data_IF_593179840380
#
_entry.id   IF_593179840380
#
_cell.length_a   1.000
_cell.length_b   1.000
_cell.length_c   1.000
_cell.angle_alpha   90.00
_cell.angle_beta   90.00
_cell.angle_gamma   90.00
#
_symmetry.space_group_name_H-M   'P 1'
#
loop_
_entity.id
_entity.type
_entity.pdbx_description
1 polymer ?
#
# COMPACT_ATOMS: atom_id res chain seq x y z
N UNK A 1 -2.66 -14.38 -15.16
CA UNK A 1 -2.20 -13.38 -14.36
C UNK A 1 -1.28 -14.35 -13.49
N UNK A 2 -0.14 -14.31 -13.81
CA UNK A 2 1.16 -15.27 -12.54
C UNK A 2 1.22 -14.90 -11.58
N UNK A 3 0.63 -14.84 -10.41
CA UNK A 3 0.87 -15.07 -9.02
C UNK A 3 2.57 -15.10 -8.28
N UNK A 4 3.27 -14.34 -8.93
CA UNK A 4 4.56 -13.96 -8.44
C UNK A 4 4.92 -13.78 -6.80
N UNK A 5 4.93 -14.68 -5.81
CA UNK A 5 4.78 -14.63 -4.59
C UNK A 5 4.10 -13.58 -3.65
N UNK A 6 3.76 -14.88 -2.60
CA UNK A 6 3.00 -13.92 -1.58
C UNK A 6 3.96 -12.56 -1.27
N UNK A 7 3.19 -10.86 -0.78
CA UNK A 7 4.31 -9.71 -0.48
C UNK A 7 4.05 -9.94 0.89
N UNK A 8 4.54 -8.72 1.36
CA UNK A 8 4.87 -8.83 3.07
C UNK A 8 3.47 -9.36 3.82
N UNK A 9 3.29 -9.77 4.50
CA UNK A 9 2.13 -9.90 5.58
C UNK A 9 2.20 -9.36 6.43
N UNK A 10 1.66 -8.56 7.25
CA UNK A 10 2.17 -7.20 8.26
C UNK A 10 0.47 -7.84 8.84
N UNK A 11 0.91 -8.30 10.23
CA UNK A 11 0.09 -8.16 11.34
C UNK A 11 -0.15 -7.13 12.17
N UNK A 12 -1.54 -6.71 11.75
CA UNK A 12 -2.02 -5.24 12.72
C UNK A 12 -2.12 -5.46 14.09
N UNK A 13 -2.14 -4.82 14.51
CA UNK A 13 -2.84 -4.75 16.30
C UNK A 13 -4.28 -3.94 15.84
N UNK A 14 -5.30 -4.46 16.92
CA UNK A 14 -6.52 -4.02 16.68
C UNK A 14 -6.75 -2.64 16.70
N UNK A 15 -5.84 -1.83 18.06
CA UNK A 15 -5.72 -0.45 17.85
C UNK A 15 -4.85 0.09 16.27
N UNK A 16 -5.02 0.09 15.04
CA UNK A 16 -4.42 0.33 14.22
C UNK A 16 -4.85 1.78 13.54
N UNK A 17 -4.00 2.55 13.69
CA UNK A 17 -4.01 4.21 13.59
C UNK A 17 -3.48 4.83 12.24
N UNK A 18 -4.18 5.71 11.55
CA UNK A 18 -3.70 5.80 9.94
C UNK A 18 -2.01 6.44 10.16
N UNK A 19 -1.58 6.93 11.09
CA UNK A 19 -0.41 7.16 11.21
C UNK A 19 1.14 5.88 11.22
N UNK A 20 -0.14 4.52 12.04
CA UNK A 20 1.05 3.52 11.79
C UNK A 20 0.68 2.64 10.63
N UNK A 21 -0.37 2.91 9.99
CA UNK A 21 -0.38 2.54 8.11
C UNK A 21 0.16 3.57 7.69
N UNK A 22 0.70 4.66 8.02
CA UNK A 22 1.43 5.60 6.74
C UNK A 22 3.16 5.02 7.41
N UNK A 23 3.71 4.85 8.33
CA UNK A 23 4.69 4.57 9.08
C UNK A 23 4.86 2.91 7.84
N UNK A 24 3.83 1.99 7.85
CA UNK A 24 3.67 0.33 6.92
C UNK A 24 3.89 1.04 5.89
N UNK A 25 3.31 1.66 4.83
CA UNK A 25 3.55 1.90 3.68
C UNK A 25 4.96 2.25 3.24
N UNK A 26 5.50 3.11 4.50
CA UNK A 26 7.21 3.35 3.55
C UNK A 26 8.14 2.09 4.33
N UNK A 27 7.63 2.06 5.09
CA UNK A 27 8.41 0.71 5.75
C UNK A 27 9.22 -0.23 4.82
N UNK A 28 7.70 -1.03 4.46
CA UNK A 28 7.29 -2.37 3.71
C UNK A 28 6.72 -2.27 2.40
N UNK A 29 5.92 -1.61 2.22
CA UNK A 29 4.73 -1.19 0.49
C UNK A 29 6.00 -0.58 -0.28
N UNK A 30 6.64 0.63 0.17
CA UNK A 30 7.58 1.19 -1.02
C UNK A 30 8.69 0.99 -1.56
N UNK A 31 9.44 -0.16 -0.48
CA UNK A 31 10.99 -0.95 -0.80
C UNK A 31 10.04 -2.26 -1.38
N UNK A 32 9.39 -2.39 -1.15
CA UNK A 32 8.59 -4.13 -2.31
C UNK A 32 8.34 -3.89 -3.68
N UNK A 33 7.64 -2.55 -3.48
CA UNK A 33 7.57 -2.06 -5.03
C UNK A 33 8.67 -1.82 -5.75
N UNK A 34 9.08 -1.31 -5.40
CA UNK A 34 9.99 -0.90 -5.83
C UNK A 34 11.32 -1.88 -6.67
N UNK A 35 11.74 -2.84 -5.76
CA UNK A 35 12.12 -4.10 -5.72
C UNK A 35 11.50 -5.48 -6.83
N UNK A 36 10.40 -5.34 -6.77
CA UNK A 36 9.47 -6.22 -7.85
C UNK A 36 9.04 -5.82 -9.13
N UNK A 37 8.49 -4.68 -8.89
CA UNK A 37 8.07 -3.51 -10.08
C UNK A 37 9.12 -2.72 -10.95
N UNK A 38 9.95 -2.88 -11.07
CA UNK A 38 10.97 -2.09 -11.66
C UNK A 38 10.55 -1.10 -12.71
N UNK A 39 9.73 -1.57 -13.43
CA UNK A 39 9.06 -0.08 -14.54
C UNK A 39 8.31 0.68 -13.88
N UNK A 40 7.62 0.52 -12.88
CA UNK A 40 6.64 1.03 -11.91
C UNK A 40 5.31 0.78 -12.93
N UNK A 41 5.09 -0.69 -12.85
CA UNK A 41 3.57 -1.23 -13.46
C UNK A 41 2.93 -1.80 -12.36
N UNK A 42 3.45 -1.63 -10.67
CA UNK A 42 2.85 -2.40 -9.80
C UNK A 42 1.46 -1.90 -9.60
N UNK A 43 0.66 -3.00 -9.10
CA UNK A 43 -0.31 -2.65 -8.45
C UNK A 43 -0.99 -2.84 -6.66
N UNK A 44 -0.89 -1.72 -6.05
CA UNK A 44 -1.17 -2.02 -5.21
C UNK A 44 -2.70 -2.37 -4.44
N UNK A 45 -3.12 -3.21 -3.96
CA UNK A 45 -4.50 -3.28 -3.82
C UNK A 45 -4.75 -3.78 -2.29
N UNK A 46 -5.48 -2.70 -1.67
CA UNK A 46 -5.81 -2.58 -0.36
C UNK A 46 -7.74 -2.25 -0.38
N UNK A 47 -7.71 -3.07 1.46
CA UNK A 47 -8.85 -3.55 1.98
C UNK A 47 -10.07 -1.86 2.06
N UNK A 48 -11.41 -1.44 2.43
CA UNK A 48 -11.57 -0.17 2.35
C UNK A 48 -11.36 -0.12 3.65
N UNK A 49 -10.45 0.22 4.44
CA UNK A 49 -10.77 0.14 6.11
C UNK A 49 -10.63 1.75 6.23
N UNK A 50 -11.46 2.38 7.38
CA UNK A 50 -11.44 3.96 7.33
C UNK A 50 -9.84 4.32 7.73
N UNK A 51 -8.78 3.56 8.13
CA UNK A 51 -7.73 4.02 8.55
C UNK A 51 -7.36 4.42 6.97
N UNK A 52 -7.47 3.89 6.01
CA UNK A 52 -6.85 4.24 4.53
C UNK A 52 -7.68 5.34 3.86
N UNK A 53 -8.90 5.65 4.23
CA UNK A 53 -9.25 7.05 3.82
C UNK A 53 -8.29 8.18 4.72
N UNK A 54 -7.75 8.13 5.51
CA UNK A 54 -7.30 9.16 6.38
C UNK A 54 -6.27 9.98 5.20
N UNK A 55 -6.45 11.55 5.43
CA UNK A 55 -5.89 12.61 4.49
C UNK A 55 -4.67 12.06 4.24
N UNK A 56 -3.53 12.09 5.30
CA UNK A 56 -2.30 11.80 5.66
C UNK A 56 -2.14 10.27 4.93
N UNK A 57 -2.67 9.29 4.68
CA UNK A 57 -2.42 8.40 3.63
C UNK A 57 -2.62 8.19 2.60
N UNK A 58 -3.88 9.21 1.94
CA UNK A 58 -3.94 9.44 0.79
C UNK A 58 -2.84 10.58 0.14
N UNK A 59 -2.52 11.68 0.64
CA UNK A 59 -1.20 12.46 0.15
C UNK A 59 0.19 11.95 0.08
N UNK A 60 0.11 10.67 0.58
CA UNK A 60 1.34 9.29 0.61
C UNK A 60 0.84 8.69 -1.21
N UNK A 61 -0.22 7.86 -1.04
CA UNK A 61 -0.08 7.54 -2.61
C UNK A 61 -0.31 8.62 -3.72
N UNK A 62 -0.46 10.35 -3.56
CA UNK A 62 -0.86 11.21 -4.67
C UNK A 62 0.98 11.30 -4.37
N UNK A 63 1.88 11.44 -3.74
CA UNK A 63 2.99 12.07 -4.08
C UNK A 63 3.79 10.99 -4.81
N UNK A 64 3.37 9.62 -4.72
CA UNK A 64 3.71 8.45 -5.11
C UNK A 64 3.30 7.82 -6.43
N UNK A 65 1.98 9.24 -7.07
CA UNK A 65 1.41 8.13 -7.80
C UNK A 65 1.71 7.79 -9.34
N UNK A 66 3.40 7.87 -9.41
CA UNK A 66 4.02 7.46 -10.83
C UNK A 66 4.84 6.65 -10.84
N UNK A 67 4.91 5.73 -9.38
CA UNK A 67 5.08 4.32 -9.14
C UNK A 67 4.36 3.61 -9.28
N UNK A 68 3.49 3.32 -8.81
CA UNK A 68 2.18 2.08 -8.70
C UNK A 68 1.04 2.33 -8.87
N UNK A 69 0.31 1.80 -9.19
CA UNK A 69 -1.67 2.01 -9.06
C UNK A 69 -1.88 1.62 -8.27
N UNK A 70 -3.15 2.35 -7.48
CA UNK A 70 -3.41 2.16 -6.28
C UNK A 70 -4.96 1.57 -6.72
N UNK A 71 -5.64 0.58 -6.44
CA UNK A 71 -6.27 -0.17 -6.42
C UNK A 71 -7.78 -0.50 -5.08
N UNK A 72 -8.82 -0.03 -5.14
CA UNK A 72 -9.88 -0.36 -3.72
C UNK A 72 -10.14 -1.57 -4.15
N UNK A 73 -10.74 -2.26 -2.80
CA UNK A 73 -11.67 -3.40 -2.77
C UNK A 73 -12.70 -3.24 -3.24
N UNK A 74 -13.15 -4.27 -4.01
CA UNK A 74 -14.64 -3.85 -4.42
C UNK A 74 -15.51 -3.95 -3.27
N UNK A 75 -16.65 -3.43 -3.17
CA UNK A 75 -17.83 -3.74 -1.70
C UNK A 75 -18.22 -4.62 -2.04
#
# INVERSE_FOLDING_TARGET
>A
MSIHGLGPMVCLNASFTSACYFSLLGDHSQPFMDFMYLHNDGILQQENALCHWAQLVKNRFEEHSGEFRQTGWPA
#
